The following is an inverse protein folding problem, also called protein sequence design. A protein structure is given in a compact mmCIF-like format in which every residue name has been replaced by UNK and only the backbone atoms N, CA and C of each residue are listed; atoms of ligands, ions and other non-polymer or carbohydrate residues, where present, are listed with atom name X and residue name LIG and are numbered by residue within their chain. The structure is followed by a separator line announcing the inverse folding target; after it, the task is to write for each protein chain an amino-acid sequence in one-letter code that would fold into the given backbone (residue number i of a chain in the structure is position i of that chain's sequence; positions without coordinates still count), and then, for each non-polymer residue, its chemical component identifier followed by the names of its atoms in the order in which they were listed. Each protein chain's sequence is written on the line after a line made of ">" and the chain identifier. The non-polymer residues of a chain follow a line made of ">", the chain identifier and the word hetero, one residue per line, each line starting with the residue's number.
data_IF_340245251819
#
_entry.id   IF_340245251819
#
_cell.length_a   1.000
_cell.length_b   1.000
_cell.length_c   1.000
_cell.angle_alpha   90.00
_cell.angle_beta   90.00
_cell.angle_gamma   90.00
#
_symmetry.space_group_name_H-M   'P 1'
#
loop_
_entity.id
_entity.type
_entity.pdbx_description
1 polymer ?
#
# COMPACT_ATOMS: atom_id res chain seq x y z
N UNK A 1 62.96 -1.85 -4.86
CA UNK A 1 63.50 -2.72 -4.63
C UNK A 1 62.60 -4.36 -4.63
N UNK A 2 62.48 -4.87 -5.53
CA UNK A 2 61.58 -6.37 -5.71
C UNK A 2 60.10 -6.60 -5.69
N UNK A 3 59.74 -6.40 -6.59
CA UNK A 3 59.02 -7.39 -7.52
C UNK A 3 58.70 -8.61 -7.07
N UNK A 4 57.35 -9.26 -7.12
CA UNK A 4 56.68 -10.66 -6.82
C UNK A 4 55.25 -10.62 -7.22
N UNK A 5 55.55 -11.39 -8.61
CA UNK A 5 54.06 -11.69 -9.36
C UNK A 5 53.99 -13.12 -9.16
N UNK A 6 53.08 -13.73 -9.14
CA UNK A 6 52.92 -15.06 -8.67
C UNK A 6 52.79 -15.81 -10.55
N UNK A 7 53.07 -16.88 -11.24
CA UNK A 7 53.27 -16.89 -12.18
C UNK A 7 51.59 -17.91 -12.79
N UNK A 8 51.69 -18.08 -13.60
CA UNK A 8 50.83 -18.27 -15.08
C UNK A 8 50.56 -19.75 -14.75
N UNK A 9 49.89 -20.86 -14.94
CA UNK A 9 49.64 -21.91 -14.97
C UNK A 9 48.37 -22.30 -16.13
N UNK A 10 48.86 -23.25 -17.56
CA UNK A 10 48.28 -23.48 -18.92
C UNK A 10 46.85 -24.23 -18.63
N UNK A 11 46.06 -23.71 -19.76
CA UNK A 11 45.07 -24.92 -19.84
C UNK A 11 45.27 -26.04 -20.85
N UNK A 12 45.13 -27.21 -20.37
CA UNK A 12 44.82 -28.69 -21.25
C UNK A 12 43.56 -29.11 -21.27
N UNK A 13 42.87 -29.18 -22.18
CA UNK A 13 42.11 -30.09 -22.86
C UNK A 13 41.51 -30.91 -21.73
N UNK A 14 40.16 -30.88 -21.74
CA UNK A 14 39.24 -32.18 -21.83
C UNK A 14 38.18 -32.13 -23.01
N UNK A 15 37.77 -32.52 -23.97
CA UNK A 15 36.51 -32.92 -24.97
C UNK A 15 36.10 -33.82 -23.99
N UNK A 16 34.65 -33.75 -23.75
CA UNK A 16 33.39 -34.99 -23.64
C UNK A 16 32.16 -34.55 -23.68
N UNK A 17 31.59 -35.32 -24.50
CA UNK A 17 30.58 -34.56 -25.55
C UNK A 17 29.00 -35.02 -24.47
N UNK A 18 28.40 -34.81 -24.93
CA UNK A 18 26.51 -35.06 -24.75
C UNK A 18 25.75 -34.69 -23.88
N UNK A 19 25.01 -33.81 -23.21
CA UNK A 19 23.60 -33.85 -24.03
C UNK A 19 22.89 -32.74 -24.08
N UNK A 20 22.41 -32.22 -24.77
CA UNK A 20 21.51 -31.24 -25.27
C UNK A 20 20.14 -31.09 -24.66
N UNK A 21 20.23 -30.10 -23.82
CA UNK A 21 18.80 -29.63 -23.21
C UNK A 21 18.81 -28.42 -23.43
N UNK A 22 17.91 -27.86 -24.38
CA UNK A 22 17.22 -27.09 -25.19
C UNK A 22 16.53 -25.77 -24.51
N UNK A 23 17.87 -24.95 -23.98
CA UNK A 23 17.44 -23.87 -23.71
C UNK A 23 17.28 -22.56 -25.14
N UNK A 24 16.61 -22.06 -24.98
CA UNK A 24 15.60 -21.31 -26.02
C UNK A 24 16.05 -20.06 -25.59
N UNK A 25 17.18 -19.38 -26.03
CA UNK A 25 17.87 -18.02 -26.02
C UNK A 25 16.55 -17.48 -26.96
N UNK A 26 16.35 -16.56 -26.10
CA UNK A 26 14.87 -15.36 -26.86
C UNK A 26 16.34 -14.21 -27.31
N UNK A 27 16.07 -14.08 -28.73
CA UNK A 27 17.05 -12.99 -29.03
C UNK A 27 16.91 -11.99 -28.90
N UNK A 28 17.56 -10.72 -28.99
CA UNK A 28 17.50 -9.10 -28.55
C UNK A 28 15.91 -8.46 -28.93
N UNK A 29 15.74 -8.05 -27.68
CA UNK A 29 14.14 -7.09 -28.47
C UNK A 29 13.89 -6.31 -29.88
N UNK A 30 15.20 -6.25 -30.15
CA UNK A 30 15.58 -5.14 -31.69
C UNK A 30 14.58 -6.34 -32.76
N UNK A 31 15.27 -7.48 -32.32
CA UNK A 31 15.08 -8.65 -33.79
C UNK A 31 13.39 -8.99 -33.92
N UNK A 32 12.62 -8.89 -33.17
CA UNK A 32 11.18 -9.14 -32.83
C UNK A 32 11.12 -7.85 -33.31
N UNK A 33 10.88 -6.53 -33.01
CA UNK A 33 10.48 -5.51 -33.74
C UNK A 33 10.33 -5.27 -35.49
N UNK A 34 11.67 -5.28 -35.70
CA UNK A 34 12.22 -5.63 -37.17
C UNK A 34 11.16 -6.58 -37.70
N UNK A 35 10.30 -7.79 -37.76
CA UNK A 35 9.94 -8.82 -38.04
C UNK A 35 8.42 -8.46 -38.40
N UNK A 36 7.91 -7.22 -37.62
CA UNK A 36 6.59 -6.76 -37.65
C UNK A 36 6.54 -5.84 -38.36
N UNK A 37 7.82 -4.96 -38.83
CA UNK A 37 7.38 -3.70 -39.91
C UNK A 37 6.86 -4.29 -41.40
N UNK A 38 7.00 -5.58 -41.64
CA UNK A 38 7.38 -5.74 -42.82
C UNK A 38 5.65 -6.88 -43.20
N UNK A 39 4.79 -6.87 -42.53
CA UNK A 39 3.37 -7.41 -43.10
C UNK A 39 2.60 -6.47 -42.69
N UNK A 40 2.63 -5.36 -43.82
CA UNK A 40 1.56 -4.15 -43.74
C UNK A 40 -0.24 -4.94 -43.81
N UNK A 41 -1.13 -4.42 -43.38
CA UNK A 41 -2.47 -4.17 -43.81
C UNK A 41 -3.15 -5.55 -42.84
N UNK A 42 -4.02 -5.25 -41.86
CA UNK A 42 -4.84 -5.45 -41.04
C UNK A 42 -5.85 -5.17 -40.89
N UNK A 43 -6.67 -5.05 -41.45
CA UNK A 43 -8.22 -4.38 -41.24
C UNK A 43 -8.54 -3.75 -39.74
N UNK A 44 -9.13 -2.71 -39.45
CA UNK A 44 -9.72 -2.16 -38.54
C UNK A 44 -10.83 -2.27 -38.30
N UNK A 45 -10.44 -3.54 -37.07
CA UNK A 45 -11.72 -4.59 -36.36
C UNK A 45 -11.22 -5.23 -35.51
N UNK A 46 -11.16 -4.62 -33.85
CA UNK A 46 -10.77 -5.29 -32.58
C UNK A 46 -10.06 -4.94 -31.79
N UNK A 47 -9.86 -3.77 -31.89
CA UNK A 47 -9.09 -2.99 -30.63
C UNK A 47 -8.99 -3.42 -29.36
N UNK A 48 -10.11 -3.98 -28.76
CA UNK A 48 -10.42 -4.37 -27.81
C UNK A 48 -9.77 -6.11 -27.36
N UNK A 49 -9.10 -6.55 -28.37
CA UNK A 49 -8.94 -7.92 -28.00
C UNK A 49 -7.27 -7.64 -28.27
N UNK A 50 -6.67 -7.18 -28.72
CA UNK A 50 -5.25 -6.43 -28.69
C UNK A 50 -4.76 -6.13 -27.27
N UNK A 51 -5.72 -4.97 -26.53
CA UNK A 51 -5.06 -4.65 -25.48
C UNK A 51 -5.07 -5.77 -24.39
N UNK A 52 -5.99 -6.36 -24.76
CA UNK A 52 -6.46 -7.46 -23.40
C UNK A 52 -5.16 -8.53 -23.13
N UNK A 53 -4.55 -9.16 -24.84
CA UNK A 53 -3.86 -10.08 -25.41
C UNK A 53 -2.25 -9.25 -24.80
N UNK A 54 -2.10 -7.72 -24.95
CA UNK A 54 -1.04 -7.13 -24.52
C UNK A 54 -0.57 -7.13 -23.12
N UNK A 55 -1.69 -6.81 -22.40
CA UNK A 55 -1.76 -6.67 -20.68
C UNK A 55 -1.59 -8.06 -20.35
N UNK A 56 -2.28 -9.26 -20.77
CA UNK A 56 -2.00 -10.54 -20.62
C UNK A 56 -0.13 -11.14 -20.79
N UNK A 57 0.25 -10.61 -21.87
CA UNK A 57 1.74 -11.17 -21.96
C UNK A 57 2.72 -9.88 -21.04
N UNK A 58 2.42 -8.97 -20.41
CA UNK A 58 2.87 -7.70 -19.41
C UNK A 58 3.37 -8.21 -18.22
N UNK A 59 1.75 -9.00 -17.56
CA UNK A 59 1.63 -9.60 -16.44
C UNK A 59 1.77 -11.00 -16.40
N UNK A 60 1.65 -11.76 -17.53
CA UNK A 60 2.01 -13.59 -17.71
C UNK A 60 0.22 -13.81 -16.86
N UNK A 61 -0.48 -13.09 -16.38
CA UNK A 61 -1.72 -13.92 -15.68
C UNK A 61 -3.06 -13.26 -16.30
N UNK A 62 -3.86 -14.47 -16.87
CA UNK A 62 -5.14 -13.94 -17.16
C UNK A 62 -6.23 -14.21 -16.43
N UNK A 63 -7.29 -13.09 -16.15
CA UNK A 63 -8.36 -12.97 -15.53
C UNK A 63 -9.20 -14.14 -16.07
N UNK A 64 -9.19 -14.83 -15.08
CA UNK A 64 -10.79 -15.76 -15.90
C UNK A 64 -12.09 -15.19 -15.29
N UNK A 65 -12.51 -14.73 -14.46
CA UNK A 65 -13.36 -14.05 -14.02
C UNK A 65 -13.31 -12.29 -13.54
N UNK A 66 -14.15 -11.21 -13.85
CA UNK A 66 -14.21 -9.79 -13.32
C UNK A 66 -14.96 -9.72 -12.14
N UNK A 67 -14.93 -10.12 -11.08
CA UNK A 67 -16.10 -9.81 -9.68
C UNK A 67 -15.99 -8.26 -9.63
N UNK A 68 -15.07 -7.10 -10.16
CA UNK A 68 -15.31 -5.93 -10.29
C UNK A 68 -16.83 -5.51 -10.73
N UNK A 69 -17.90 -4.69 -10.05
CA UNK A 69 -18.98 -4.25 -10.27
C UNK A 69 -18.30 -2.78 -11.30
N UNK A 70 -17.60 -2.15 -11.05
CA UNK A 70 -16.82 -1.31 -11.70
C UNK A 70 -15.45 -1.29 -11.82
N UNK A 71 -14.98 -1.01 -13.05
CA UNK A 71 -13.95 -0.74 -13.47
C UNK A 71 -13.31 0.88 -13.77
N UNK A 72 -12.55 1.53 -13.29
CA UNK A 72 -12.03 2.50 -13.83
C UNK A 72 -10.70 2.40 -14.44
N UNK A 73 -10.67 3.12 -15.50
CA UNK A 73 -9.42 2.60 -16.18
C UNK A 73 -8.83 3.80 -17.22
N UNK A 74 -8.87 5.37 -16.59
CA UNK A 74 -8.84 6.91 -16.99
C UNK A 74 -6.95 6.64 -17.15
N UNK A 75 -6.61 5.50 -16.28
CA UNK A 75 -5.15 6.14 -15.37
C UNK A 75 -3.98 5.37 -16.83
N UNK A 76 -3.05 5.71 -17.30
CA UNK A 76 -1.93 5.13 -17.89
C UNK A 76 -0.88 4.90 -16.94
N UNK A 77 -1.17 4.62 -16.09
CA UNK A 77 -0.01 4.08 -15.81
C UNK A 77 -0.20 3.70 -13.83
N UNK A 78 0.39 2.57 -13.27
CA UNK A 78 -0.19 1.86 -12.02
C UNK A 78 -0.87 2.60 -11.27
N UNK A 79 -1.74 2.54 -10.63
CA UNK A 79 -3.00 3.14 -9.71
C UNK A 79 -2.08 3.11 -8.11
N UNK A 80 -1.56 4.11 -7.15
CA UNK A 80 -0.32 3.51 -6.13
C UNK A 80 -1.74 3.70 -5.22
N UNK A 81 -2.74 4.88 -4.94
CA UNK A 81 -3.44 4.94 -4.04
C UNK A 81 -5.03 5.50 -4.53
N UNK A 82 -5.75 4.86 -3.21
CA UNK A 82 -7.42 5.19 -3.63
C UNK A 82 -7.58 5.90 -2.23
N UNK A 83 -8.82 6.98 -2.07
CA UNK A 83 -9.68 7.11 -1.15
C UNK A 83 -11.70 7.29 -1.66
N UNK A 84 -12.22 6.76 -0.73
CA UNK A 84 -13.53 6.69 -0.81
C UNK A 84 -14.03 8.29 0.43
N UNK A 85 -15.01 8.94 -0.47
CA UNK A 85 -15.42 9.74 -0.38
C UNK A 85 -16.50 9.73 1.14
N UNK A 86 -16.92 10.45 2.66
CA UNK A 86 -17.15 9.62 3.40
C UNK A 86 -18.38 9.64 3.29
N UNK A 87 -19.51 10.37 2.38
CA UNK A 87 -20.54 10.64 2.34
C UNK A 87 -21.52 10.21 0.86
N UNK A 88 -21.05 11.23 -0.04
CA UNK A 88 -21.08 10.99 -1.62
C UNK A 88 -20.39 9.39 -2.71
N UNK A 89 -21.24 9.22 -3.50
CA UNK A 89 -20.69 8.47 -4.39
C UNK A 89 -19.53 8.76 -5.12
N UNK A 90 -18.59 8.83 -4.74
CA UNK A 90 -17.17 9.58 -5.15
C UNK A 90 -15.95 8.71 -4.73
N UNK A 91 -15.20 8.67 -5.33
CA UNK A 91 -13.56 8.32 -5.53
C UNK A 91 -12.59 9.15 -5.95
N UNK A 92 -11.55 9.33 -5.15
CA UNK A 92 -10.10 9.59 -5.68
C UNK A 92 -9.20 8.62 -6.03
N UNK A 93 -8.66 8.49 -6.76
CA UNK A 93 -7.61 7.80 -7.31
C UNK A 93 -6.39 8.40 -7.82
N UNK A 94 -5.05 7.73 -7.15
CA UNK A 94 -4.13 8.51 -7.88
C UNK A 94 -2.91 7.63 -8.07
N UNK A 95 -1.85 7.79 -9.18
CA UNK A 95 -0.25 6.59 -10.37
C UNK A 95 0.13 7.57 -10.78
N UNK A 96 0.50 6.38 -11.41
CA UNK A 96 2.03 6.74 -11.96
C UNK A 96 2.07 7.52 -13.18
N UNK A 97 0.93 8.34 -13.81
CA UNK A 97 0.90 9.14 -14.75
C UNK A 97 1.25 10.43 -14.59
N UNK A 98 1.17 10.80 -13.34
CA UNK A 98 1.41 12.36 -12.74
C UNK A 98 0.27 12.56 -12.52
N UNK A 99 -1.06 11.73 -12.52
CA UNK A 99 -2.43 12.39 -12.01
C UNK A 99 -3.09 11.86 -11.13
N UNK A 100 -3.94 12.98 -10.47
CA UNK A 100 -5.07 12.35 -9.53
C UNK A 100 -6.63 12.33 -10.12
N UNK A 101 -7.63 11.63 -10.23
CA UNK A 101 -8.61 12.07 -10.58
C UNK A 101 -9.75 11.53 -9.54
N UNK A 102 -11.06 12.31 -9.70
CA UNK A 102 -12.29 12.40 -8.54
C UNK A 102 -13.22 11.96 -9.60
N UNK A 103 -13.58 10.34 -9.16
CA UNK A 103 -14.86 9.90 -10.18
C UNK A 103 -15.73 8.85 -9.83
N UNK A 104 -16.85 9.02 -10.09
CA UNK A 104 -18.30 9.08 -9.67
C UNK A 104 -18.22 6.99 -9.25
N UNK A 105 -18.65 6.64 -7.91
CA UNK A 105 -17.93 5.42 -7.71
C UNK A 105 -19.48 4.27 -8.37
N UNK A 106 -20.51 4.53 -8.96
CA UNK A 106 -21.65 4.30 -9.79
C UNK A 106 -21.59 4.01 -10.88
N UNK A 107 -21.17 5.44 -11.98
CA UNK A 107 -21.07 5.46 -13.12
C UNK A 107 -19.77 5.37 -13.72
N UNK A 108 -18.39 5.57 -13.34
CA UNK A 108 -17.30 5.65 -13.78
C UNK A 108 -16.73 7.09 -13.96
N UNK A 109 -17.75 7.56 -14.25
CA UNK A 109 -17.13 9.79 -14.59
C UNK A 109 -16.61 10.18 -13.92
N UNK A 110 -15.78 11.00 -14.41
CA UNK A 110 -14.79 11.36 -14.22
C UNK A 110 -15.16 12.96 -13.85
N UNK A 111 -15.46 13.26 -12.64
CA UNK A 111 -15.67 14.40 -12.09
C UNK A 111 -14.89 15.83 -11.83
N UNK A 112 -13.63 15.56 -11.76
CA UNK A 112 -12.17 16.13 -11.56
C UNK A 112 -11.23 15.44 -12.05
N UNK A 113 -10.42 15.92 -12.69
CA UNK A 113 -9.00 15.56 -12.70
C UNK A 113 -7.98 16.68 -12.91
N UNK A 114 -6.77 16.12 -11.71
CA UNK A 114 -5.60 17.04 -11.33
C UNK A 114 -4.42 16.50 -11.86
N UNK A 115 -3.80 17.25 -13.18
CA UNK A 115 -3.10 17.09 -14.17
C UNK A 115 -1.93 17.87 -14.13
N UNK A 116 -1.56 18.46 -13.08
CA UNK A 116 0.03 19.54 -12.65
C UNK A 116 0.45 18.62 -11.51
N UNK A 117 0.32 17.44 -11.20
CA UNK A 117 1.85 17.02 -10.83
C UNK A 117 2.84 16.54 -11.79
N UNK A 118 4.12 16.70 -10.79
CA UNK A 118 5.76 16.75 -11.82
C UNK A 118 6.21 15.18 -11.57
N UNK A 119 5.45 14.23 -10.99
CA UNK A 119 5.44 12.90 -10.36
C UNK A 119 4.59 12.04 -9.86
N UNK A 120 5.22 11.08 -9.84
CA UNK A 120 3.46 10.07 -9.45
C UNK A 120 2.84 10.50 -8.15
N UNK A 121 1.66 10.39 -8.23
CA UNK A 121 0.86 10.62 -7.20
C UNK A 121 0.66 8.86 -6.58
N UNK A 122 1.26 9.60 -5.03
CA UNK A 122 1.16 8.11 -4.10
C UNK A 122 0.20 8.41 -2.90
N UNK A 123 -0.15 9.29 -3.01
CA UNK A 123 -1.59 9.83 -1.78
C UNK A 123 -2.52 10.53 -2.18
N UNK A 124 -3.28 10.33 -1.92
CA UNK A 124 -5.21 11.22 -2.16
C UNK A 124 -5.81 10.85 -0.57
N UNK A 125 -6.83 11.51 -0.47
CA UNK A 125 -7.70 11.40 0.16
C UNK A 125 -8.58 12.52 0.43
N UNK A 126 -9.80 11.96 0.92
CA UNK A 126 -10.87 13.58 1.72
C UNK A 126 -10.39 13.89 2.77
N UNK A 127 -10.86 14.83 3.35
CA UNK A 127 -11.12 15.22 4.42
C UNK A 127 -12.39 14.41 5.49
N UNK A 128 -12.22 14.31 6.59
CA UNK A 128 -13.18 13.44 7.82
C UNK A 128 -14.55 13.81 6.90
N UNK A 129 -15.31 14.95 6.59
CA UNK A 129 -16.14 15.41 6.52
C UNK A 129 -16.73 16.08 4.89
N UNK A 130 -15.91 15.10 3.70
CA UNK A 130 -15.64 15.34 2.55
C UNK A 130 -15.52 16.98 1.85
N UNK A 131 -15.17 18.00 2.48
CA UNK A 131 -15.33 18.64 2.03
C UNK A 131 -13.92 19.40 1.43
N UNK A 132 -13.02 18.78 1.63
CA UNK A 132 -11.50 18.76 0.95
C UNK A 132 -11.57 17.56 0.44
N UNK A 133 -10.27 17.12 -0.87
CA UNK A 133 -9.88 16.69 -1.46
C UNK A 133 -8.24 16.80 -1.58
N UNK A 134 -6.98 15.97 -1.25
CA UNK A 134 -5.71 16.01 -1.70
C UNK A 134 -5.18 15.48 -1.74
N UNK A 135 -4.19 15.41 -2.39
CA UNK A 135 -3.66 15.10 -3.67
C UNK A 135 -2.11 15.59 -3.67
N UNK A 136 -1.06 14.03 -3.48
CA UNK A 136 -0.07 14.62 -3.08
C UNK A 136 0.91 13.26 -3.97
N UNK A 137 2.09 14.17 -4.03
CA UNK A 137 3.44 12.89 -5.53
C UNK A 137 4.50 13.31 -4.73
N UNK A 138 4.95 11.99 -5.17
CA UNK A 138 6.21 11.50 -4.49
C UNK A 138 7.50 12.78 -4.33
N UNK A 139 8.02 13.39 -5.26
CA UNK A 139 8.34 15.03 -5.19
C UNK A 139 8.06 15.38 -3.79
N UNK A 140 6.72 15.86 -3.05
CA UNK A 140 6.04 16.33 -2.09
C UNK A 140 5.70 17.67 -2.46
N UNK A 141 5.05 17.50 -3.59
CA UNK A 141 3.83 18.26 -4.30
C UNK A 141 2.72 18.14 -3.92
N UNK A 142 2.17 18.92 -2.56
CA UNK A 142 0.60 18.70 -1.97
C UNK A 142 -0.20 19.95 -2.49
N UNK A 143 -1.41 19.33 -3.12
CA UNK A 143 -2.78 20.07 -3.52
C UNK A 143 -4.06 19.90 -2.70
N UNK A 144 -4.42 20.54 -2.52
CA UNK A 144 -5.76 20.61 -1.63
C UNK A 144 -7.11 21.57 -2.38
N UNK A 145 -7.83 20.78 -3.05
CA UNK A 145 -9.15 21.49 -3.15
C UNK A 145 -10.46 20.95 -2.42
N UNK A 146 -11.39 22.41 -2.95
CA UNK A 146 -12.55 22.26 -2.13
C UNK A 146 -13.54 21.70 -3.27
N UNK A 147 -14.27 20.90 -2.62
CA UNK A 147 -15.15 19.43 -3.31
C UNK A 147 -16.29 20.50 -3.93
N UNK A 148 -17.14 21.12 -2.89
CA UNK A 148 -18.04 21.79 -2.72
C UNK A 148 -18.05 23.06 -3.91
N UNK A 149 -16.94 23.56 -4.64
CA UNK A 149 -16.57 24.59 -4.94
C UNK A 149 -16.20 24.26 -6.88
N UNK A 150 -16.29 23.21 -7.29
CA UNK A 150 -16.49 22.44 -8.34
C UNK A 150 -14.30 22.17 -8.27
N UNK A 151 -13.92 22.05 -7.04
CA UNK A 151 -12.65 21.46 -6.83
C UNK A 151 -11.50 23.10 -7.32
N UNK A 152 -11.96 23.87 -6.53
CA UNK A 152 -10.96 24.88 -6.44
C UNK A 152 -10.46 24.63 -5.60
N UNK A 153 -8.80 24.70 -5.87
CA UNK A 153 -7.39 24.87 -5.47
C UNK A 153 -7.46 25.61 -4.74
N UNK A 154 -7.58 25.59 -3.07
CA UNK A 154 -7.44 26.47 -1.80
C UNK A 154 -6.12 26.35 -0.90
N UNK A 155 -5.31 25.44 -1.12
CA UNK A 155 -4.25 25.14 -1.00
C UNK A 155 -3.11 24.32 -1.41
N UNK A 156 -1.83 24.70 -1.23
CA UNK A 156 -0.20 23.52 -2.20
C UNK A 156 0.64 24.27 -1.16
N UNK A 157 1.64 22.99 -1.44
CA UNK A 157 2.95 23.20 -0.90
C UNK A 157 3.46 22.11 -1.32
N UNK A 158 5.14 22.52 -1.14
CA UNK A 158 6.08 21.51 -1.62
C UNK A 158 7.02 20.81 -0.65
N UNK A 159 6.60 19.68 0.08
CA UNK A 159 7.85 19.49 0.99
C UNK A 159 8.65 18.81 1.09
N UNK A 160 9.36 18.40 -0.39
CA UNK A 160 10.02 17.87 -0.73
C UNK A 160 9.83 16.16 -0.42
N UNK A 161 10.64 14.70 -0.68
CA UNK A 161 10.04 13.57 -1.14
C UNK A 161 9.49 13.22 0.62
N UNK A 162 8.34 12.81 -0.31
CA UNK A 162 7.00 12.41 0.16
C UNK A 162 6.98 10.82 0.70
N UNK A 163 6.70 10.25 1.83
CA UNK A 163 6.47 8.48 2.12
C UNK A 163 4.67 8.39 2.31
N UNK A 164 4.41 9.81 2.72
CA UNK A 164 2.47 9.33 2.87
C UNK A 164 1.93 10.77 3.35
N UNK A 165 0.73 10.95 3.12
CA UNK A 165 0.28 11.68 3.42
C UNK A 165 -1.45 11.19 3.96
N UNK A 166 -2.26 11.78 5.29
CA UNK A 166 -3.08 11.56 5.75
C UNK A 166 -3.91 12.89 6.11
N UNK A 167 -5.31 12.99 6.25
CA UNK A 167 -6.01 13.81 6.41
C UNK A 167 -6.13 13.43 8.31
N UNK A 168 -6.27 14.32 9.33
CA UNK A 168 -7.07 14.30 10.70
C UNK A 168 -8.29 13.71 10.65
N UNK A 169 -8.56 12.84 11.40
CA UNK A 169 -9.95 12.12 11.29
C UNK A 169 -11.05 13.00 12.04
N UNK A 170 -10.81 14.17 12.20
CA UNK A 170 -12.10 15.03 12.87
C UNK A 170 -11.38 16.19 13.04
N UNK A 171 -10.62 16.89 12.09
CA UNK A 171 -10.32 18.20 11.79
C UNK A 171 -9.35 18.54 10.47
N UNK A 172 -9.94 19.65 9.93
CA UNK A 172 -8.48 19.83 8.67
C UNK A 172 -7.86 20.14 8.70
N UNK A 173 -6.93 19.06 9.25
CA UNK A 173 -5.63 19.12 9.56
C UNK A 173 -4.51 17.78 8.52
N UNK A 174 -4.08 17.98 7.61
CA UNK A 174 -3.47 17.26 6.89
C UNK A 174 -1.86 17.63 7.19
N UNK A 175 -1.51 15.76 7.29
CA UNK A 175 0.10 15.29 7.66
C UNK A 175 0.34 14.71 6.63
N UNK A 176 1.68 15.30 6.52
CA UNK A 176 2.31 14.05 5.75
C UNK A 176 4.11 13.89 6.10
N UNK A 177 4.77 12.74 5.92
CA UNK A 177 6.05 12.09 6.58
C UNK A 177 6.63 11.95 5.62
N UNK A 178 7.75 12.51 5.00
CA UNK A 178 8.97 12.78 4.43
C UNK A 178 9.90 11.69 4.47
N UNK A 179 10.70 11.90 2.87
CA UNK A 179 12.31 10.86 3.25
C UNK A 179 13.28 11.30 4.49
N UNK A 180 13.37 12.99 4.56
CA UNK A 180 14.40 12.75 5.65
C UNK A 180 13.94 12.82 6.76
N UNK A 181 12.95 11.80 6.99
CA UNK A 181 11.82 11.99 8.52
C UNK A 181 11.64 12.46 9.02
N UNK A 182 11.18 13.94 8.77
CA UNK A 182 10.28 15.26 9.25
C UNK A 182 8.93 14.76 9.17
N UNK A 183 7.72 15.25 10.36
CA UNK A 183 6.72 15.08 9.66
C UNK A 183 5.49 16.16 9.56
N UNK A 184 5.23 16.98 8.60
CA UNK A 184 4.73 18.26 8.42
C UNK A 184 3.08 17.78 9.24
N UNK A 185 2.98 18.99 9.33
CA UNK A 185 0.95 19.18 10.32
C UNK A 185 1.18 20.22 9.61
N UNK A 186 -0.14 20.46 8.56
CA UNK A 186 -0.56 21.88 8.42
C UNK A 186 -2.32 21.95 8.94
N UNK A 187 -2.57 23.36 9.21
CA UNK A 187 -4.21 23.72 9.27
C UNK A 187 -4.57 23.99 8.03
N UNK A 188 -5.90 23.55 7.55
CA UNK A 188 -5.93 23.86 5.74
C UNK A 188 -7.33 24.42 5.79
N UNK A 189 -7.52 25.17 5.34
CA UNK A 189 -6.76 25.97 4.53
C UNK A 189 -6.00 27.09 4.25
N UNK A 190 -5.69 27.45 5.99
CA UNK A 190 -4.79 28.51 6.44
C UNK A 190 -3.27 28.13 5.59
N UNK A 191 -3.08 26.75 6.01
CA UNK A 191 -1.68 26.86 5.73
C UNK A 191 -0.67 26.93 6.75
N UNK A 192 -1.12 27.09 8.16
CA UNK A 192 -0.76 27.05 9.32
C UNK A 192 0.26 26.10 9.76
N UNK A 193 1.65 25.54 9.39
CA UNK A 193 2.61 24.15 9.26
C UNK A 193 3.47 24.34 10.60
N UNK A 194 3.08 23.46 11.59
CA UNK A 194 4.45 22.45 12.45
C UNK A 194 4.92 21.73 12.12
N UNK A 195 6.28 21.35 12.38
CA UNK A 195 7.08 20.10 11.87
C UNK A 195 7.38 19.43 13.07
N UNK A 196 7.00 17.97 13.08
CA UNK A 196 7.65 17.28 13.82
C UNK A 196 8.91 17.10 13.21
N UNK A 197 10.10 16.92 14.07
CA UNK A 197 11.42 16.82 14.01
C UNK A 197 11.52 14.98 14.08
N UNK A 198 11.81 14.52 12.87
CA UNK A 198 12.09 13.10 12.78
C UNK A 198 13.90 12.56 13.17
N UNK A 199 14.15 11.66 12.55
CA UNK A 199 15.61 11.06 12.43
C UNK A 199 16.05 11.63 11.22
N UNK A 200 17.08 10.76 10.83
CA UNK A 200 17.91 10.77 9.54
C UNK A 200 17.40 9.99 8.81
N UNK A 201 16.32 9.36 8.70
CA UNK A 201 15.62 8.22 8.00
C UNK A 201 14.30 8.99 7.92
N UNK A 202 13.68 8.11 6.84
CA UNK A 202 12.55 7.89 5.86
C UNK A 202 11.38 7.68 7.32
N UNK A 203 10.30 8.69 7.37
CA UNK A 203 9.32 8.49 8.12
C UNK A 203 8.48 7.65 6.87
N UNK A 204 8.43 6.16 7.14
CA UNK A 204 7.72 5.03 6.48
C UNK A 204 6.48 5.05 7.03
N UNK A 205 5.89 5.13 7.89
CA UNK A 205 4.88 4.55 8.16
C UNK A 205 4.30 5.20 9.84
N UNK A 206 2.80 5.62 9.45
CA UNK A 206 2.31 6.38 10.52
C UNK A 206 1.21 6.04 10.50
N UNK A 207 0.10 6.41 12.05
CA UNK A 207 -1.09 5.93 12.28
C UNK A 207 -1.54 7.09 13.22
N UNK A 208 -3.23 7.79 13.66
CA UNK A 208 -3.10 8.50 14.34
C UNK A 208 -4.05 7.41 15.19
N UNK A 209 -3.97 8.20 16.70
CA UNK A 209 -4.94 7.24 17.38
C UNK A 209 -6.29 7.77 16.94
N UNK A 210 -7.12 7.16 17.62
CA UNK A 210 -8.75 7.51 17.23
C UNK A 210 -9.39 8.56 17.42
N UNK A 211 -8.29 9.37 18.91
CA UNK A 211 -9.11 10.19 19.28
C UNK A 211 -8.39 11.38 18.42
N UNK A 212 -7.26 11.26 17.60
CA UNK A 212 -7.11 12.29 16.84
C UNK A 212 -6.05 13.09 17.63
N UNK A 213 -5.94 13.04 18.83
CA UNK A 213 -4.84 13.40 19.97
C UNK A 213 -2.92 13.22 19.42
N UNK A 214 -2.83 12.17 18.89
CA UNK A 214 -1.39 11.50 18.83
C UNK A 214 -1.23 11.09 17.51
N UNK A 215 -0.03 10.91 16.80
CA UNK A 215 0.78 10.46 16.16
C UNK A 215 1.89 9.61 16.44
N UNK A 216 1.71 8.34 15.91
CA UNK A 216 2.85 7.13 16.05
C UNK A 216 3.21 6.89 14.76
N UNK A 217 4.64 7.03 14.75
CA UNK A 217 5.24 7.12 13.05
C UNK A 217 6.58 6.05 14.05
N UNK A 218 6.77 5.07 12.45
CA UNK A 218 7.67 4.26 12.01
C UNK A 218 8.79 5.02 11.04
N UNK A 219 10.31 4.66 11.65
CA UNK A 219 11.20 5.43 10.63
C UNK A 219 11.96 3.81 10.15
N UNK A 220 12.56 3.78 8.88
CA UNK A 220 13.65 3.28 8.02
C UNK A 220 14.50 2.80 8.83
N UNK A 221 14.68 3.47 9.92
CA UNK A 221 15.77 2.93 10.68
C UNK A 221 15.63 2.26 11.72
N UNK A 222 14.14 1.69 11.95
CA UNK A 222 13.71 1.13 13.28
C UNK A 222 13.31 1.93 14.20
N UNK A 223 13.50 3.07 14.46
CA UNK A 223 13.35 3.81 15.31
C UNK A 223 11.78 4.08 15.28
N UNK A 224 11.13 4.33 16.33
CA UNK A 224 9.36 4.69 16.51
C UNK A 224 9.36 5.43 17.56
N UNK A 225 8.46 6.40 17.45
CA UNK A 225 8.08 7.40 18.21
C UNK A 225 6.50 7.67 17.99
N UNK A 226 6.37 8.18 19.37
CA UNK A 226 4.73 8.59 19.20
C UNK A 226 4.44 10.05 19.73
N UNK A 227 4.13 10.87 19.13
CA UNK A 227 4.05 12.16 19.20
C UNK A 227 2.61 12.96 19.50
N UNK A 228 2.21 13.89 20.86
CA UNK A 228 1.58 14.65 20.94
C UNK A 228 0.94 15.99 19.93
N UNK A 229 0.26 15.74 19.42
CA UNK A 229 0.01 16.70 18.09
C UNK A 229 -0.34 18.12 18.50
N UNK A 230 -1.04 18.03 20.39
CA UNK A 230 -0.85 19.11 20.45
C UNK A 230 -0.04 20.53 21.21
N UNK A 231 0.70 19.68 21.76
CA UNK A 231 2.93 20.37 22.57
C UNK A 231 3.61 19.74 20.78
N UNK A 232 3.18 19.17 20.18
CA UNK A 232 4.63 18.97 19.03
C UNK A 232 5.60 18.28 19.75
N UNK A 233 5.47 17.52 21.15
CA UNK A 233 6.90 17.05 21.63
C UNK A 233 6.71 15.44 21.55
N UNK A 234 7.19 14.56 21.45
CA UNK A 234 7.46 13.33 21.78
C UNK A 234 7.23 12.33 23.20
N UNK A 235 6.15 11.76 22.97
CA UNK A 235 5.34 11.06 24.52
C UNK A 235 6.39 9.84 24.50
N UNK A 236 7.13 8.74 23.34
CA UNK A 236 7.72 7.59 23.69
C UNK A 236 8.45 8.44 22.52
N UNK A 237 9.61 7.75 22.77
CA UNK A 237 10.59 7.45 21.42
C UNK A 237 11.26 5.94 21.72
N UNK A 238 11.38 4.97 20.78
CA UNK A 238 11.65 3.19 20.99
C UNK A 238 13.05 3.41 19.69
N UNK A 239 14.32 2.92 20.84
CA UNK A 239 15.64 2.89 19.59
C UNK A 239 15.50 1.50 19.05
N UNK A 240 16.60 1.44 17.86
CA UNK A 240 16.20 0.46 16.98
C UNK A 240 16.83 -0.71 17.81
N UNK A 241 17.82 -0.68 18.80
CA UNK A 241 18.25 -2.02 19.85
C UNK A 241 17.14 -2.00 20.69
N UNK A 242 16.29 -1.80 21.19
CA UNK A 242 14.82 -2.22 21.50
C UNK A 242 13.88 -2.74 20.99
N UNK A 243 13.46 -1.94 19.91
CA UNK A 243 12.60 -2.25 19.03
C UNK A 243 12.71 -3.52 17.65
N UNK A 244 13.02 -2.63 17.03
CA UNK A 244 13.12 -3.05 15.11
C UNK A 244 14.64 -2.62 14.89
N UNK A 245 15.24 -3.43 14.58
CA UNK A 245 16.78 -2.98 14.53
C UNK A 245 16.94 -2.89 12.61
N UNK A 246 15.64 -2.95 12.03
CA UNK A 246 15.58 -2.70 10.38
C UNK A 246 14.35 -1.39 10.17
N UNK A 247 14.00 -1.18 8.76
CA UNK A 247 13.11 -0.74 8.37
C UNK A 247 11.08 -1.11 8.97
N UNK A 248 10.70 0.25 9.37
CA UNK A 248 9.29 -0.18 9.96
C UNK A 248 8.56 0.05 8.80
N UNK A 249 7.93 -1.14 8.18
CA UNK A 249 7.51 -1.17 6.80
C UNK A 249 5.81 -0.71 7.03
N UNK A 250 5.10 -1.31 8.60
CA UNK A 250 4.01 -0.97 8.87
C UNK A 250 3.45 -0.51 10.16
N UNK A 251 2.32 0.24 10.57
CA UNK A 251 1.71 0.56 12.20
C UNK A 251 0.63 0.24 11.77
N UNK A 252 -0.30 0.34 13.21
CA UNK A 252 -1.23 0.19 13.13
C UNK A 252 -2.14 0.78 14.72
N UNK A 253 -2.76 1.31 14.93
CA UNK A 253 -3.42 1.52 16.46
C UNK A 253 -4.71 0.84 17.10
N UNK A 254 -4.68 0.71 18.25
CA UNK A 254 -5.52 0.11 18.95
C UNK A 254 -6.99 1.10 18.91
N UNK A 255 -8.02 0.65 19.86
CA UNK A 255 -9.24 1.57 19.56
C UNK A 255 -8.99 1.96 21.06
N UNK A 256 -8.55 2.16 21.60
CA UNK A 256 -8.53 2.58 23.41
C UNK A 256 -6.92 3.29 23.00
N UNK A 257 -6.38 3.91 21.87
CA UNK A 257 -5.55 4.65 21.69
C UNK A 257 -4.13 4.62 22.64
N UNK A 258 -3.86 3.53 23.11
CA UNK A 258 -3.05 2.93 23.93
C UNK A 258 -1.78 2.15 23.43
N UNK A 259 -2.24 1.22 22.34
CA UNK A 259 -1.32 0.71 21.87
C UNK A 259 -1.04 0.43 19.91
N UNK A 260 0.00 0.25 19.57
CA UNK A 260 0.25 -0.05 18.49
C UNK A 260 0.94 -1.20 18.11
N UNK A 261 0.26 -1.97 16.70
CA UNK A 261 1.30 -3.02 16.62
C UNK A 261 2.15 -2.29 14.88
N UNK A 262 3.60 -2.86 15.26
CA UNK A 262 4.70 -2.85 14.19
C UNK A 262 5.29 -3.60 13.32
N UNK A 263 4.67 -3.53 12.16
CA UNK A 263 5.68 -5.03 11.34
C UNK A 263 6.98 -4.33 10.67
N UNK A 264 7.99 -4.70 10.40
CA UNK A 264 9.33 -4.62 9.94
C UNK A 264 9.46 -5.51 8.62
N UNK A 265 10.63 -5.24 8.09
CA UNK A 265 11.40 -5.44 6.71
C UNK A 265 11.84 -6.74 6.99
N UNK A 266 12.79 -7.41 8.45
CA UNK A 266 12.77 -8.80 8.55
C UNK A 266 11.90 -9.53 9.49
N UNK A 267 11.15 -9.62 9.29
CA UNK A 267 9.57 -10.23 9.51
C UNK A 267 9.40 -10.13 11.22
N UNK A 268 9.99 -8.69 11.57
CA UNK A 268 9.68 -9.09 13.61
C UNK A 268 8.57 -8.24 13.30
N UNK A 269 7.92 -8.37 14.39
CA UNK A 269 6.79 -7.70 14.66
C UNK A 269 6.38 -7.04 16.38
N UNK A 270 6.65 -5.60 16.66
CA UNK A 270 6.68 -5.34 18.18
C UNK A 270 4.81 -4.83 18.60
N UNK A 271 4.54 -4.97 19.46
CA UNK A 271 3.72 -4.34 20.43
C UNK A 271 4.27 -3.09 21.15
N UNK A 272 4.04 -1.76 20.56
CA UNK A 272 4.42 -0.48 21.20
C UNK A 272 2.99 0.11 22.02
N UNK A 273 3.93 0.32 23.31
CA UNK A 273 2.82 1.11 23.81
C UNK A 273 3.35 2.01 25.29
N UNK A 274 2.37 2.93 26.00
CA UNK A 274 2.61 3.94 26.49
C UNK A 274 3.96 4.08 27.25
N UNK A 275 4.49 3.34 27.57
CA UNK A 275 5.86 3.20 28.11
C UNK A 275 7.03 2.86 27.21
N UNK A 276 6.73 2.68 26.24
CA UNK A 276 7.41 1.79 25.39
C UNK A 276 7.44 0.42 24.28
N UNK A 277 8.32 -0.47 24.21
CA UNK A 277 8.27 -1.85 23.99
C UNK A 277 7.38 -2.75 24.70
N UNK A 278 6.19 -3.04 24.31
CA UNK A 278 5.30 -4.01 25.86
C UNK A 278 5.82 -5.68 25.18
N UNK A 279 6.23 -6.23 24.01
CA UNK A 279 6.87 -7.06 23.63
C UNK A 279 6.59 -7.42 22.07
N UNK A 280 7.09 -8.52 21.99
CA UNK A 280 7.35 -9.24 20.29
C UNK A 280 6.37 -10.08 20.15
N UNK A 281 5.87 -10.49 19.00
CA UNK A 281 4.88 -11.43 18.27
C UNK A 281 5.54 -12.39 17.37
N UNK A 282 5.96 -11.30 16.61
CA UNK A 282 7.22 -12.42 16.17
C UNK A 282 8.72 -11.79 15.70
N UNK A 283 9.36 -13.11 15.84
CA UNK A 283 11.13 -12.65 16.08
C UNK A 283 11.45 -12.28 14.71
N UNK A 284 12.70 -11.56 14.73
CA UNK A 284 13.82 -11.25 13.50
C UNK A 284 14.04 -12.16 12.76
N UNK A 285 14.19 -12.34 11.04
CA UNK A 285 14.69 -13.57 10.57
C UNK A 285 13.47 -14.08 9.69
N UNK A 286 12.66 -13.39 9.85
CA UNK A 286 10.78 -14.15 9.87
C UNK A 286 10.67 -13.26 8.24
N UNK A 287 9.62 -14.16 7.38
CA UNK A 287 9.42 -13.04 6.01
C UNK A 287 8.94 -11.94 6.36
N UNK A 288 9.34 -10.66 5.67
CA UNK A 288 9.14 -9.38 5.77
C UNK A 288 7.37 -9.01 5.76
N UNK A 289 7.07 -8.47 7.06
CA UNK A 289 5.97 -7.60 7.22
C UNK A 289 5.39 -6.53 6.17
N UNK A 290 4.12 -6.20 5.44
CA UNK A 290 3.95 -5.67 4.42
C UNK A 290 2.58 -5.31 4.89
N UNK A 291 1.82 -5.79 6.03
CA UNK A 291 0.81 -5.33 6.47
C UNK A 291 0.48 -5.05 7.70
N UNK A 292 -0.16 -4.71 8.55
CA UNK A 292 -0.39 -5.12 10.21
C UNK A 292 -2.01 -4.63 10.27
N UNK A 293 -2.36 -5.17 11.26
CA UNK A 293 -3.68 -4.68 11.62
C UNK A 293 -3.78 -4.90 13.39
N UNK A 294 -4.67 -4.27 13.86
CA UNK A 294 -5.07 -3.93 15.70
C UNK A 294 -6.49 -3.37 15.44
N UNK A 295 -6.75 -4.45 17.02
CA UNK A 295 -8.18 -4.29 17.60
C UNK A 295 -9.11 -4.40 16.68
N UNK A 296 -9.82 -5.58 16.65
CA UNK A 296 -11.21 -5.52 16.24
C UNK A 296 -12.26 -5.03 16.32
N UNK A 297 -13.66 -4.31 16.04
CA UNK A 297 -14.26 -3.76 17.01
C UNK A 297 -14.96 -4.43 17.72
N UNK A 298 -15.30 -4.36 19.09
CA UNK A 298 -16.30 -5.47 19.39
C UNK A 298 -15.86 -6.51 19.53
N UNK A 299 -14.88 -7.43 19.56
CA UNK A 299 -14.55 -8.10 19.44
C UNK A 299 -13.79 -8.36 21.13
N UNK A 300 -13.93 -9.37 22.30
CA UNK A 300 -13.85 -9.42 23.62
C UNK A 300 -12.13 -9.71 23.62
N UNK A 301 -11.58 -10.37 22.63
CA UNK A 301 -10.05 -10.42 23.19
C UNK A 301 -9.52 -9.21 22.17
N UNK A 302 -8.27 -8.50 22.67
CA UNK A 302 -7.68 -7.80 21.65
C UNK A 302 -7.13 -8.71 20.63
N UNK A 303 -6.82 -8.29 19.37
CA UNK A 303 -6.35 -9.22 18.72
C UNK A 303 -5.29 -8.26 17.45
N UNK A 304 -4.62 -8.84 17.09
CA UNK A 304 -3.79 -7.86 16.03
C UNK A 304 -3.22 -8.99 14.63
N UNK A 305 -3.17 -8.50 13.33
CA UNK A 305 -2.93 -9.19 12.62
C UNK A 305 -1.53 -8.88 11.61
N UNK A 306 -1.02 -9.87 10.87
CA UNK A 306 0.53 -10.10 10.18
C UNK A 306 0.13 -10.37 9.01
N UNK A 307 0.54 -9.24 7.98
CA UNK A 307 0.70 -9.94 6.26
C UNK A 307 1.87 -9.84 5.91
N UNK A 308 2.35 -10.87 5.45
CA UNK A 308 3.61 -10.75 4.71
C UNK A 308 3.93 -10.89 3.51
N UNK A 309 4.99 -10.64 3.17
CA UNK A 309 5.29 -10.52 1.29
C UNK A 309 5.15 -11.76 0.42
N UNK A 310 5.01 -13.22 1.45
CA UNK A 310 4.87 -14.10 0.94
C UNK A 310 3.34 -14.74 1.23
N UNK A 311 2.62 -14.26 1.67
CA UNK A 311 1.16 -14.37 1.62
C UNK A 311 0.40 -15.29 3.23
N UNK A 312 1.61 -15.15 4.33
CA UNK A 312 1.14 -15.51 5.08
C UNK A 312 0.16 -14.74 6.07
N UNK A 313 -0.92 -14.95 6.57
CA UNK A 313 -1.64 -14.00 7.20
C UNK A 313 -1.65 -14.78 8.67
N UNK A 314 -1.19 -14.12 10.25
CA UNK A 314 -1.36 -14.61 11.14
C UNK A 314 -2.03 -13.30 11.99
N UNK A 315 -3.33 -14.32 12.68
CA UNK A 315 -3.89 -13.84 13.68
C UNK A 315 -3.49 -13.88 15.19
N UNK A 316 -3.01 -12.91 15.94
CA UNK A 316 -2.58 -12.52 16.94
C UNK A 316 -3.46 -12.10 18.59
N UNK A 317 -2.87 -13.38 19.68
CA UNK A 317 -3.88 -12.97 20.83
C UNK A 317 -2.77 -11.74 21.45
N UNK A 318 -2.76 -10.54 21.66
CA UNK A 318 -1.86 -9.38 21.93
C UNK A 318 -1.88 -9.30 23.32
N UNK A 319 -2.71 -9.64 24.24
CA UNK A 319 -2.19 -9.87 25.29
C UNK A 319 -1.69 -11.15 25.96
N UNK A 320 -1.58 -12.51 25.40
CA UNK A 320 -0.82 -13.14 25.72
C UNK A 320 0.10 -13.21 24.56
N UNK A 321 0.31 -12.37 23.33
CA UNK A 321 1.64 -12.18 23.05
C UNK A 321 1.48 -13.98 22.27
N UNK A 322 0.95 -14.30 21.97
CA UNK A 322 0.98 -15.65 21.26
C UNK A 322 0.17 -15.78 19.48
N UNK A 323 0.48 -16.79 19.00
CA UNK A 323 0.09 -16.66 17.81
C UNK A 323 -1.32 -17.16 17.98
N UNK A 324 -2.42 -17.10 17.42
CA UNK A 324 -4.12 -17.10 18.04
C UNK A 324 -4.36 -18.50 16.54
N UNK A 325 -4.21 -17.90 15.13
CA UNK A 325 -4.18 -18.82 13.99
C UNK A 325 -3.70 -18.21 12.94
N UNK A 326 -3.63 -19.23 12.29
CA UNK A 326 -2.80 -18.67 10.43
C UNK A 326 -3.63 -19.08 9.65
N UNK A 327 -4.56 -18.14 9.12
CA UNK A 327 -5.39 -18.09 7.69
C UNK A 327 -4.62 -19.37 6.53
N UNK A 328 -5.43 -20.15 6.10
CA UNK A 328 -5.45 -21.08 5.33
C UNK A 328 -5.68 -20.26 3.80
N UNK A 329 -4.78 -20.52 3.25
CA UNK A 329 -4.84 -19.95 1.81
C UNK A 329 -3.70 -21.22 0.65
N UNK A 330 -4.24 -21.53 -0.60
CA UNK A 330 -4.46 -23.02 -0.81
C UNK A 330 -2.99 -22.43 -2.12
N UNK A 331 -3.16 -21.38 -2.51
CA UNK A 331 -2.11 -20.22 -3.29
C UNK A 331 -2.20 -19.09 -2.43
N UNK A 332 -1.27 -18.99 -1.27
CA UNK A 332 -0.71 -17.63 -1.29
C UNK A 332 0.58 -16.53 -2.32
N UNK A 333 -0.40 -15.54 -2.41
CA UNK A 333 0.43 -14.10 -2.61
C UNK A 333 0.69 -13.29 -1.74
N UNK A 334 1.57 -12.93 -2.09
CA UNK A 334 1.79 -11.87 -0.94
C UNK A 334 0.93 -10.73 -0.98
N UNK A 335 1.08 -9.90 0.38
CA UNK A 335 -0.14 -9.35 1.18
C UNK A 335 0.57 -7.84 1.11
N UNK A 336 -0.16 -7.22 0.55
CA UNK A 336 0.34 -5.80 0.36
C UNK A 336 -0.57 -4.61 1.39
N UNK A 337 -1.95 -4.81 1.50
CA UNK A 337 -2.72 -4.35 2.45
C UNK A 337 -3.68 -5.21 3.29
N UNK A 338 -4.23 -5.16 4.30
CA UNK A 338 -5.24 -5.39 5.20
C UNK A 338 -6.16 -4.74 5.77
N UNK A 339 -7.20 -4.96 5.85
CA UNK A 339 -8.47 -4.30 6.41
C UNK A 339 -9.39 -4.87 7.61
N UNK A 340 -9.94 -4.75 8.35
CA UNK A 340 -11.17 -4.99 8.87
C UNK A 340 -12.69 -4.95 8.53
N UNK A 341 -12.87 -5.81 8.34
CA UNK A 341 -14.64 -6.15 7.27
C UNK A 341 -15.68 -6.43 8.40
N UNK A 342 -16.90 -6.26 8.03
CA UNK A 342 -17.95 -6.73 8.91
C UNK A 342 -17.55 -8.20 9.42
N UNK A 343 -18.49 -9.13 10.08
CA UNK A 343 -18.92 -10.31 10.50
C UNK A 343 -17.40 -11.18 10.59
N UNK A 344 -16.65 -10.52 11.65
CA UNK A 344 -15.54 -10.73 12.20
C UNK A 344 -14.39 -11.41 10.63
N UNK A 345 -14.63 -10.54 9.33
CA UNK A 345 -13.93 -11.11 8.19
C UNK A 345 -12.29 -10.20 7.97
N UNK A 346 -11.04 -10.28 8.10
CA UNK A 346 -9.97 -9.67 7.73
C UNK A 346 -10.03 -10.03 6.21
N UNK A 347 -9.74 -8.97 5.32
CA UNK A 347 -9.28 -9.04 4.11
C UNK A 347 -7.91 -8.22 3.81
N UNK A 348 -7.64 -8.97 2.40
CA UNK A 348 -6.18 -8.77 1.92
C UNK A 348 -6.66 -8.39 0.86
N UNK A 349 -5.57 -7.17 0.66
CA UNK A 349 -4.92 -6.82 -0.92
C UNK A 349 -4.13 -7.69 -1.70
N UNK A 350 -3.51 -8.01 -2.68
CA UNK A 350 -2.53 -9.67 -2.74
C UNK A 350 -1.61 -9.16 -3.96
N UNK A 351 -0.26 -9.52 -3.84
CA UNK A 351 0.48 -9.68 -5.21
C UNK A 351 -0.63 -10.42 -6.29
N UNK A 352 -0.74 -10.17 -7.38
CA UNK A 352 -1.33 -11.26 -8.30
C UNK A 352 -2.83 -10.49 -8.30
N UNK A 353 -3.04 -9.75 -8.01
CA UNK A 353 -4.29 -9.02 -8.15
C UNK A 353 -5.89 -9.49 -7.38
N UNK A 354 -5.50 -10.16 -6.64
CA UNK A 354 -6.73 -11.09 -5.66
C UNK A 354 -7.35 -10.36 -4.65
N UNK A 355 -8.77 -10.09 -4.39
CA UNK A 355 -8.65 -9.41 -2.71
C UNK A 355 -8.99 -10.70 -2.24
N UNK A 356 -8.31 -11.20 -1.16
CA UNK A 356 -9.04 -12.43 -0.05
C UNK A 356 -9.51 -12.09 1.16
N UNK A 357 -10.41 -12.90 1.96
CA UNK A 357 -11.16 -12.97 2.68
C UNK A 357 -11.25 -13.80 3.30
N UNK A 358 -11.21 -13.92 5.18
CA UNK A 358 -11.12 -14.93 6.06
C UNK A 358 -11.93 -14.81 6.75
N UNK A 359 -12.34 -15.45 7.58
CA UNK A 359 -12.90 -15.76 9.21
C UNK A 359 -11.71 -15.05 9.82
N UNK A 360 -11.30 -14.56 11.36
CA UNK A 360 -9.85 -14.57 11.28
C UNK A 360 -9.95 -15.09 12.75
N UNK A 361 -10.70 -15.78 13.18
CA UNK A 361 -11.47 -16.98 14.05
C UNK A 361 -10.86 -17.80 14.20
N UNK A 362 -11.36 -18.40 12.46
CA UNK A 362 -11.22 -19.71 12.69
C UNK A 362 -9.76 -20.22 11.43
N UNK A 363 -9.77 -18.99 10.86
CA UNK A 363 -8.28 -18.43 9.54
C UNK A 363 -9.56 -19.28 8.36
N UNK A 364 -10.26 -19.55 8.35
CA UNK A 364 -11.12 -19.90 6.71
C UNK A 364 -10.95 -18.96 5.83
N UNK A 365 -11.06 -19.52 4.83
CA UNK A 365 -11.60 -18.40 3.60
C UNK A 365 -12.21 -18.39 3.68
N UNK A 366 -13.32 -17.17 3.31
CA UNK A 366 -14.82 -16.99 3.19
C UNK A 366 -14.49 -16.52 1.73
N UNK A 367 -14.24 -15.75 1.08
CA UNK A 367 -14.05 -15.42 -0.33
C UNK A 367 -12.35 -15.21 -1.05
N UNK A 368 -13.20 -15.09 -2.28
CA UNK A 368 -11.59 -14.81 -3.19
C UNK A 368 -12.55 -13.76 -4.19
N UNK A 369 -12.17 -12.45 -4.34
CA UNK A 369 -12.62 -11.91 -5.53
C UNK A 369 -11.42 -11.01 -6.38
N UNK A 370 -11.86 -11.78 -8.26
CA UNK A 370 -10.58 -11.52 -8.75
C UNK A 370 -11.09 -10.61 -9.64
N UNK A 371 -10.27 -9.87 -10.15
CA UNK A 371 -10.27 -8.64 -11.83
C UNK A 371 -9.19 -8.03 -11.77
N UNK A 372 -8.40 -8.01 -10.97
CA UNK A 372 -7.07 -7.20 -11.59
C UNK A 372 -6.02 -7.83 -11.81
N UNK A 373 -5.86 -7.68 -13.08
CA UNK A 373 -4.53 -8.44 -13.88
C UNK A 373 -3.11 -8.63 -13.53
N UNK A 374 -2.77 -7.49 -12.60
CA UNK A 374 -1.49 -7.11 -11.76
C UNK A 374 -1.89 -6.72 -10.00
N UNK A 375 -0.34 -6.88 -9.36
CA UNK A 375 -0.79 -6.35 -8.15
C UNK A 375 -1.38 -5.43 -7.60
N UNK A 376 -2.18 -5.76 -6.61
CA UNK A 376 -3.18 -4.73 -5.46
C UNK A 376 -2.06 -3.63 -4.69
N UNK A 377 -2.46 -2.32 -5.07
CA UNK A 377 -1.50 -1.62 -4.22
C UNK A 377 -2.09 -0.75 -3.14
N UNK A 378 -3.23 -0.86 -3.29
CA UNK A 378 -4.08 -0.71 -2.27
C UNK A 378 -5.68 -0.88 -1.81
N UNK A 379 -6.44 -0.93 -0.78
CA UNK A 379 -7.49 -1.68 -1.17
C UNK A 379 -8.15 -0.29 0.44
N UNK A 380 -9.46 0.13 -0.33
CA UNK A 380 -10.53 0.84 0.86
C UNK A 380 -11.84 0.06 1.32
N UNK A 381 -12.12 0.13 2.38
CA UNK A 381 -13.71 -0.56 2.70
C UNK A 381 -14.08 0.69 3.12
N UNK A 382 -15.52 0.53 2.32
CA UNK A 382 -16.98 1.74 2.99
C UNK A 382 -17.63 0.80 3.67
N UNK A 383 -17.32 1.05 5.04
CA UNK A 383 -18.67 0.20 5.65
C UNK A 383 -20.04 0.52 5.56
N UNK A 384 -20.31 1.55 4.85
CA UNK A 384 -21.63 1.95 5.40
C UNK A 384 -22.46 1.13 3.87
N UNK A 385 -21.61 1.41 3.03
CA UNK A 385 -22.43 0.94 1.46
C UNK A 385 -21.62 -0.30 0.89
N UNK A 386 -20.94 -1.64 1.87
CA UNK A 386 -20.80 -2.94 1.97
C UNK A 386 -19.73 -2.75 0.67
N UNK A 387 -18.75 -1.91 0.27
CA UNK A 387 -17.88 -2.12 -0.97
C UNK A 387 -16.18 -1.60 -0.56
N UNK A 388 -15.26 -2.35 -1.43
CA UNK A 388 -14.35 -2.21 -1.34
C UNK A 388 -13.62 -1.33 -2.71
N UNK A 389 -13.16 -0.56 -2.52
CA UNK A 389 -12.24 0.22 -3.76
C UNK A 389 -11.20 -0.05 -3.79
N UNK A 390 -10.02 -0.80 -4.84
CA UNK A 390 -9.17 -1.18 -5.12
C UNK A 390 -8.38 -0.88 -6.11
N UNK A 391 -6.91 0.04 -6.03
CA UNK A 391 -6.09 0.18 -7.12
C UNK A 391 -4.88 -0.95 -7.58
N UNK A 392 -4.39 -0.87 -8.13
CA UNK A 392 -3.75 -1.79 -9.00
C UNK A 392 -2.11 -1.27 -10.28
N UNK A 393 -1.57 -2.10 -10.11
CA UNK A 393 -0.56 -2.04 -11.50
C UNK A 393 -1.16 -2.27 -12.42
N UNK A 394 -2.06 -3.12 -13.02
CA UNK A 394 -2.86 -2.68 -13.80
C UNK A 394 -3.25 -2.25 -14.32
N UNK A 395 -2.77 -0.91 -14.06
CA UNK A 395 -3.61 0.89 -14.47
C UNK A 395 -4.95 0.91 -14.24
N UNK A 396 -5.35 0.50 -13.47
CA UNK A 396 -7.35 0.16 -12.95
C UNK A 396 -7.41 0.37 -11.55
N UNK A 397 -8.38 1.27 -11.65
CA UNK A 397 -9.67 0.92 -9.76
C UNK A 397 -10.18 0.49 -10.04
N UNK A 398 -10.84 -0.17 -9.04
CA UNK A 398 -12.03 -1.34 -9.43
C UNK A 398 -12.77 -1.02 -7.73
N UNK A 399 -14.42 -1.76 -7.91
CA UNK A 399 -15.43 -1.04 -6.93
C UNK A 399 -15.59 -3.03 -7.04
N UNK A 400 -15.68 -3.61 -5.64
CA UNK A 400 -16.28 -4.72 -5.48
C UNK A 400 -17.23 -4.71 -4.46
N UNK A 401 -18.09 -5.30 -4.44
CA UNK A 401 -19.31 -5.61 -3.91
C UNK A 401 -18.40 -6.58 -2.35
N UNK A 402 -18.44 -6.47 -1.35
CA UNK A 402 -18.19 -7.36 0.08
C UNK A 402 -19.39 -8.48 -0.18
N UNK A 403 -19.22 -10.12 -0.19
CA UNK A 403 -20.34 -10.87 0.19
C UNK A 403 -20.51 -11.12 1.22
N UNK A 404 -21.91 -11.25 0.97
CA UNK A 404 -22.58 -11.25 2.38
C UNK A 404 -21.94 -12.54 3.19
N UNK A 405 -22.05 -12.29 3.98
CA UNK A 405 -21.41 -13.85 5.37
C UNK A 405 -22.70 -14.71 5.32
N UNK A 406 -22.27 -15.83 4.92
CA UNK A 406 -22.74 -17.46 5.01
C UNK A 406 -22.85 -17.92 6.04
#
# INVERSE_FOLDING_TARGET
>A
MRENTPPRTPMDELIGDEEDDGLIYVGDADEVLDAWEQEGNIDEENDDDDENLFNALRTGRRVVKDDAKLTFDMHKGAVFCGALHPTEDLAVTGGEDDKAFVWNIRTGEVQFAVTNHTDSVIAVGFSYDGVFVATGDIAGYIQVFKVAQNYRKVWEFTAGDMCWMRWHIGSHVLLAGSDSGEVYVWRIPSGDCKVLPGHDAKAEAAELTQDGKKLAVGYGSGHFKLWDLKTNTPIIEVDPSIGHAVNITSLAGDQENQMFITGAEDGSSCIMGSNGLMGMLSAPNSEPIEAVLMDYPGFEIKVAATGTLHGKLTIWDVARQTKRVECSDEEPTGITKLLWLKDFTICAGTLGGIIKGWDFRSGLMRFALDGHSDDIQDIIYDKERNIILSTSEDWTAKIFEVPASQ
#
